data_IF_782865147248
#
_entry.id   IF_782865147248
#
_cell.length_a   1.000
_cell.length_b   1.000
_cell.length_c   1.000
_cell.angle_alpha   90.00
_cell.angle_beta   90.00
_cell.angle_gamma   90.00
#
_symmetry.space_group_name_H-M   'P 1'
#
loop_
_entity.id
_entity.type
_entity.pdbx_description
1 polymer ?
#
# COMPACT_ATOMS: atom_id res chain seq x y z
N UNK A 1 30.00 -32.95 24.71
CA UNK A 1 28.94 -33.12 23.90
C UNK A 1 28.01 -31.30 23.94
N UNK A 2 28.04 -30.37 23.30
CA UNK A 2 27.15 -29.68 23.67
C UNK A 2 26.23 -29.73 21.97
N UNK A 3 25.16 -29.70 22.55
CA UNK A 3 24.15 -29.78 21.35
C UNK A 3 23.74 -28.21 21.34
N UNK A 4 23.96 -27.91 20.10
CA UNK A 4 23.81 -26.14 19.32
C UNK A 4 22.05 -26.79 19.06
N UNK A 5 21.01 -26.16 19.81
CA UNK A 5 19.97 -26.22 18.83
C UNK A 5 19.51 -25.36 17.83
N UNK A 6 19.66 -25.60 16.66
CA UNK A 6 19.36 -25.36 15.30
C UNK A 6 18.17 -23.97 15.71
N UNK A 7 18.19 -23.05 15.35
CA UNK A 7 16.25 -22.25 14.98
C UNK A 7 15.55 -22.95 13.92
N UNK A 8 14.32 -23.73 13.76
CA UNK A 8 13.88 -23.81 12.68
C UNK A 8 13.61 -22.51 11.66
N UNK A 9 14.30 -23.15 9.95
CA UNK A 9 13.86 -22.07 9.48
C UNK A 9 12.44 -21.79 9.17
N UNK A 10 11.99 -20.39 8.58
CA UNK A 10 11.06 -19.87 8.90
C UNK A 10 10.35 -20.43 7.23
N UNK A 11 9.42 -21.42 7.59
CA UNK A 11 9.14 -22.15 6.06
C UNK A 11 8.05 -21.31 5.42
N UNK A 12 8.19 -20.81 4.23
CA UNK A 12 7.44 -20.08 3.60
C UNK A 12 6.61 -20.41 2.86
N UNK A 13 4.66 -19.29 3.31
CA UNK A 13 3.53 -20.29 3.02
C UNK A 13 3.12 -21.17 1.98
N UNK A 14 2.75 -22.10 2.16
CA UNK A 14 2.87 -22.74 0.92
C UNK A 14 1.45 -21.94 0.41
N UNK A 15 1.68 -22.26 -0.35
CA UNK A 15 0.26 -21.76 -1.89
C UNK A 15 -0.68 -22.22 -2.07
N UNK A 16 -1.55 -22.25 -1.65
CA UNK A 16 -2.07 -23.61 -1.78
C UNK A 16 -2.99 -23.25 -3.16
N UNK A 17 -3.43 -24.48 -4.09
CA UNK A 17 -4.30 -24.21 -5.30
C UNK A 17 -5.74 -25.35 -5.53
N UNK A 18 -6.39 -25.00 -6.51
CA UNK A 18 -7.44 -25.79 -6.58
C UNK A 18 -8.68 -25.95 -5.60
N UNK A 19 -9.06 -26.90 -5.22
CA UNK A 19 -10.28 -26.97 -4.78
C UNK A 19 -9.98 -26.48 -2.71
N UNK A 20 -8.47 -26.51 -2.53
CA UNK A 20 -7.96 -26.50 -1.30
C UNK A 20 -7.74 -24.69 -0.77
N UNK A 21 -7.28 -23.98 -2.25
CA UNK A 21 -6.88 -22.92 -2.38
C UNK A 21 -8.67 -22.31 -2.57
N UNK A 22 -9.65 -22.94 -2.53
CA UNK A 22 -10.66 -21.91 -2.30
C UNK A 22 -11.35 -22.07 -1.10
N UNK A 23 -11.18 -23.55 -0.87
CA UNK A 23 -11.86 -23.93 1.06
C UNK A 23 -10.69 -22.67 1.63
N UNK A 24 -9.87 -22.69 1.90
CA UNK A 24 -9.05 -21.58 2.39
C UNK A 24 -9.23 -20.14 1.85
N UNK A 25 -9.50 -19.62 1.21
CA UNK A 25 -10.14 -18.26 0.47
C UNK A 25 -11.46 -18.04 1.08
N UNK A 26 -12.19 -18.98 1.07
CA UNK A 26 -13.77 -18.95 1.55
C UNK A 26 -13.83 -18.96 2.99
N UNK A 27 -12.82 -19.64 3.70
CA UNK A 27 -13.12 -19.53 5.29
C UNK A 27 -12.27 -18.36 5.60
N UNK A 28 -11.23 -17.97 4.93
CA UNK A 28 -10.86 -16.85 5.23
C UNK A 28 -12.05 -15.21 4.97
N UNK A 29 -12.69 -15.34 3.90
CA UNK A 29 -13.57 -14.34 3.79
C UNK A 29 -14.97 -14.63 4.90
N UNK A 30 -15.33 -15.23 5.10
CA UNK A 30 -15.85 -15.80 6.05
C UNK A 30 -15.76 -15.00 7.29
N UNK A 31 -14.64 -15.63 7.63
CA UNK A 31 -14.04 -14.92 9.11
C UNK A 31 -13.87 -13.54 9.34
N UNK A 32 -13.47 -12.76 8.23
CA UNK A 32 -13.00 -11.31 7.78
C UNK A 32 -14.66 -10.96 8.24
N UNK A 33 -15.73 -11.35 7.24
CA UNK A 33 -17.00 -10.68 7.67
C UNK A 33 -17.70 -10.98 8.58
N UNK A 34 -17.25 -11.90 9.49
CA UNK A 34 -17.76 -12.24 10.64
C UNK A 34 -17.16 -11.21 11.88
N UNK A 35 -15.82 -11.30 11.96
CA UNK A 35 -15.08 -10.04 12.34
C UNK A 35 -15.91 -8.46 12.09
N UNK A 36 -16.54 -8.54 11.28
CA UNK A 36 -16.95 -6.74 10.77
C UNK A 36 -18.35 -6.63 11.44
N UNK A 37 -19.19 -8.02 11.98
CA UNK A 37 -20.66 -8.23 12.36
C UNK A 37 -20.49 -8.24 14.32
N UNK A 38 -19.27 -9.33 14.85
CA UNK A 38 -18.92 -9.80 15.79
C UNK A 38 -17.25 -9.67 16.33
N UNK A 39 -16.77 -8.70 16.68
CA UNK A 39 -15.54 -8.34 17.11
C UNK A 39 -15.11 -9.46 17.48
N UNK A 40 -14.55 -10.70 16.59
CA UNK A 40 -13.68 -11.97 17.22
C UNK A 40 -12.40 -11.89 16.65
N UNK A 41 -11.86 -11.04 15.98
CA UNK A 41 -10.30 -11.34 15.59
C UNK A 41 -9.32 -10.10 16.25
N UNK A 42 -8.68 -10.94 17.15
CA UNK A 42 -7.55 -9.41 17.33
C UNK A 42 -6.40 -8.94 16.36
N UNK A 43 -6.89 -7.89 16.74
CA UNK A 43 -5.73 -7.06 14.95
C UNK A 43 -4.52 -7.80 14.83
N UNK A 44 -3.52 -8.48 15.10
CA UNK A 44 -2.83 -9.65 14.51
C UNK A 44 -3.14 -10.82 14.07
N UNK A 45 -4.18 -11.03 14.46
CA UNK A 45 -4.96 -12.23 13.29
C UNK A 45 -5.90 -11.97 12.31
N UNK A 46 -6.35 -10.61 12.04
CA UNK A 46 -7.12 -9.78 11.29
C UNK A 46 -5.81 -9.31 10.01
N UNK A 47 -4.69 -8.91 10.36
CA UNK A 47 -3.55 -8.55 9.99
C UNK A 47 -3.34 -9.57 9.08
N UNK A 48 -2.70 -10.74 9.82
CA UNK A 48 -2.73 -11.95 8.96
C UNK A 48 -3.36 -12.85 8.36
N UNK A 49 -4.49 -12.86 8.01
CA UNK A 49 -5.93 -13.68 7.59
C UNK A 49 -5.71 -11.71 6.03
N UNK A 50 -5.77 -11.03 6.07
CA UNK A 50 -5.34 -10.13 4.58
C UNK A 50 -4.46 -10.68 4.14
N UNK A 51 -3.15 -10.41 4.72
CA UNK A 51 -1.57 -11.02 4.26
C UNK A 51 -1.84 -12.51 3.32
N UNK A 52 -2.66 -13.28 4.07
CA UNK A 52 -2.74 -14.64 3.37
C UNK A 52 -3.67 -14.64 2.21
N UNK A 53 -4.53 -13.52 2.38
CA UNK A 53 -5.90 -13.01 1.26
C UNK A 53 -5.25 -12.49 0.00
N UNK A 54 -4.37 -11.23 0.37
CA UNK A 54 -3.36 -10.60 -0.69
C UNK A 54 -2.52 -11.53 -1.44
N UNK A 55 -2.15 -12.59 -0.99
CA UNK A 55 -1.40 -13.93 -1.76
C UNK A 55 -2.51 -14.48 -2.98
N UNK A 56 -3.57 -14.94 -2.29
CA UNK A 56 -4.60 -15.80 -3.23
C UNK A 56 -5.39 -14.95 -4.47
N UNK A 57 -5.44 -13.54 -3.91
CA UNK A 57 -6.27 -12.68 -5.04
C UNK A 57 -5.28 -12.44 -6.19
N UNK A 58 -4.39 -12.33 -6.35
CA UNK A 58 -2.73 -11.94 -7.46
C UNK A 58 -3.36 -13.29 -8.56
N UNK A 59 -4.18 -14.48 -8.63
CA UNK A 59 -4.76 -15.17 -9.22
C UNK A 59 -6.10 -15.43 -8.50
N UNK A 60 -6.96 -14.89 -10.12
CA UNK A 60 -8.45 -15.41 -9.74
C UNK A 60 -9.14 -16.70 -9.48
N UNK A 61 -8.11 -17.89 -10.21
CA UNK A 61 -8.71 -19.00 -10.13
C UNK A 61 -8.77 -19.67 -8.72
N UNK A 62 -9.86 -19.94 -8.62
CA UNK A 62 -10.14 -20.67 -7.43
C UNK A 62 -10.15 -19.87 -6.35
N UNK A 63 -10.23 -18.52 -6.34
CA UNK A 63 -10.38 -17.20 -5.22
C UNK A 63 -12.05 -16.63 -5.24
N UNK A 64 -13.13 -17.22 -6.12
CA UNK A 64 -14.01 -16.57 -6.35
C UNK A 64 -14.66 -15.85 -5.20
N UNK A 65 -14.55 -16.29 -3.97
CA UNK A 65 -15.60 -15.61 -2.46
C UNK A 65 -14.74 -14.36 -2.51
N UNK A 66 -13.10 -14.11 -3.01
CA UNK A 66 -12.95 -12.48 -2.77
C UNK A 66 -14.01 -11.41 -4.50
N UNK A 67 -14.06 -12.16 -5.59
CA UNK A 67 -14.73 -11.27 -6.49
C UNK A 67 -15.66 -11.30 -6.39
N UNK A 68 -16.96 -11.45 -5.29
CA UNK A 68 -17.96 -11.20 -4.90
C UNK A 68 -18.52 -9.79 -4.58
N UNK A 69 -19.79 -9.24 -4.55
CA UNK A 69 -20.26 -8.07 -4.21
C UNK A 69 -19.86 -7.71 -2.75
N UNK A 70 -20.16 -8.84 -2.12
CA UNK A 70 -19.90 -9.67 -0.31
C UNK A 70 -18.31 -9.52 0.14
N UNK A 71 -18.00 -9.94 -1.10
CA UNK A 71 -15.89 -10.45 -0.66
C UNK A 71 -15.48 -8.63 -1.03
N UNK A 72 -15.85 -7.90 -2.25
CA UNK A 72 -15.35 -6.22 -2.20
C UNK A 72 -16.22 -5.86 -0.84
N UNK A 73 -17.05 -5.77 -0.38
CA UNK A 73 -17.95 -4.76 0.50
C UNK A 73 -16.70 -5.40 1.92
N UNK A 74 -16.74 -6.47 2.16
CA UNK A 74 -16.26 -7.00 3.58
C UNK A 74 -14.38 -6.38 3.24
N UNK A 75 -13.67 -6.28 2.20
CA UNK A 75 -12.73 -5.72 1.71
C UNK A 75 -12.76 -4.43 1.87
N UNK A 76 -13.60 -3.73 1.38
CA UNK A 76 -13.91 -2.55 1.91
C UNK A 76 -14.05 -1.78 2.81
N UNK A 77 -14.83 -2.51 3.69
CA UNK A 77 -15.02 -2.25 5.63
C UNK A 77 -13.88 -2.16 5.71
N UNK A 78 -12.74 -3.06 5.92
CA UNK A 78 -11.42 -3.30 6.39
C UNK A 78 -10.62 -2.39 5.88
N UNK A 79 -10.86 -1.83 4.70
CA UNK A 79 -9.63 -0.98 4.32
C UNK A 79 -10.27 0.58 4.94
N UNK A 80 -11.30 0.62 5.23
CA UNK A 80 -11.44 2.51 5.73
C UNK A 80 -12.75 2.29 7.21
N UNK A 81 -13.13 1.00 7.45
CA UNK A 81 -13.22 1.20 9.22
C UNK A 81 -12.70 0.72 10.08
N UNK A 82 -11.12 0.25 9.56
CA UNK A 82 -10.53 -0.29 10.89
C UNK A 82 -9.77 0.46 11.86
N UNK A 83 -9.81 0.56 12.36
CA UNK A 83 -9.26 1.68 13.86
C UNK A 83 -7.37 1.02 13.43
N UNK A 84 -6.91 0.07 12.65
CA UNK A 84 -5.79 -0.06 12.37
C UNK A 84 -5.09 0.30 11.19
N UNK A 85 -3.85 1.32 10.94
CA UNK A 85 -3.27 1.16 9.63
C UNK A 85 -3.01 0.13 8.94
N UNK A 86 -2.72 -1.02 9.56
CA UNK A 86 -1.82 -1.85 9.15
C UNK A 86 -2.69 -2.88 8.33
N UNK A 87 -4.05 -3.19 9.41
CA UNK A 87 -5.34 -3.65 8.56
C UNK A 87 -6.08 -2.96 7.44
N UNK A 88 -5.99 -1.95 7.59
CA UNK A 88 -6.64 -0.59 6.64
C UNK A 88 -5.56 -0.94 5.42
N UNK A 89 -4.17 -0.97 5.38
CA UNK A 89 -3.32 -1.25 4.41
C UNK A 89 -3.63 -2.86 3.72
N UNK A 90 -3.15 -3.69 4.47
CA UNK A 90 -3.26 -5.42 4.05
C UNK A 90 -4.96 -5.18 2.93
N UNK A 91 -5.91 -4.72 3.37
CA UNK A 91 -7.05 -4.88 2.99
C UNK A 91 -7.11 -3.50 1.66
N UNK A 92 -6.70 -2.36 1.91
CA UNK A 92 -6.53 -1.76 0.34
C UNK A 92 -5.37 -2.60 -0.88
N UNK A 93 -4.75 -3.29 -0.40
CA UNK A 93 -3.74 -4.63 -1.06
C UNK A 93 -5.05 -5.24 -1.55
N UNK A 94 -5.15 -6.00 -0.86
CA UNK A 94 -6.42 -6.82 -1.28
C UNK A 94 -7.32 -6.44 -2.54
N UNK A 95 -7.95 -5.18 -1.96
CA UNK A 95 -8.79 -4.72 -2.98
C UNK A 95 -8.34 -4.41 -4.19
N UNK A 96 -7.66 -3.48 -4.16
CA UNK A 96 -6.60 -2.99 -5.77
C UNK A 96 -6.34 -3.79 -6.52
N UNK A 97 -5.83 -5.32 -5.82
CA UNK A 97 -5.58 -6.25 -7.17
C UNK A 97 -6.50 -7.10 -7.31
N UNK A 98 -7.72 -7.24 -6.47
CA UNK A 98 -9.57 -7.69 -7.08
C UNK A 98 -9.59 -6.74 -7.89
N UNK A 99 -9.81 -5.19 -8.01
CA UNK A 99 -10.34 -4.25 -8.91
C UNK A 99 -9.40 -4.57 -9.95
N UNK A 100 -8.35 -4.24 -10.09
CA UNK A 100 -7.42 -4.93 -11.40
C UNK A 100 -7.25 -6.11 -12.29
N UNK A 101 -8.08 -7.18 -11.91
CA UNK A 101 -8.41 -8.45 -12.33
C UNK A 101 -9.89 -8.32 -12.81
N UNK A 102 -10.76 -8.20 -11.97
CA UNK A 102 -12.22 -7.96 -12.09
C UNK A 102 -13.37 -6.68 -12.62
N UNK A 103 -13.19 -6.66 -13.66
CA UNK A 103 -14.32 -5.42 -13.66
C UNK A 103 -15.82 -5.62 -12.75
N UNK A 104 -16.05 -6.29 -12.23
CA UNK A 104 -17.02 -6.52 -11.42
C UNK A 104 -16.99 -6.36 -10.46
N UNK A 105 -15.49 -6.56 -10.08
CA UNK A 105 -14.89 -5.59 -8.29
C UNK A 105 -15.12 -3.86 -8.35
N UNK A 106 -14.55 -3.98 -9.45
CA UNK A 106 -14.77 -1.88 -9.72
C UNK A 106 -15.99 -1.44 -9.66
N UNK A 107 -16.98 -2.07 -10.47
CA UNK A 107 -18.23 -1.62 -10.17
C UNK A 107 -18.93 -1.60 -8.60
N UNK A 108 -19.35 -2.83 -8.29
CA UNK A 108 -19.50 -3.07 -7.00
C UNK A 108 -18.32 -2.17 -5.89
N UNK A 109 -17.79 -1.56 -5.85
CA UNK A 109 -16.87 -0.57 -5.46
C UNK A 109 -17.63 0.76 -5.19
N UNK A 110 -17.79 1.07 -6.66
CA UNK A 110 -18.27 2.24 -6.84
C UNK A 110 -19.81 2.58 -6.61
N UNK A 111 -20.68 1.04 -6.36
CA UNK A 111 -21.47 1.25 -5.61
C UNK A 111 -21.56 1.40 -4.28
N UNK A 112 -20.61 0.79 -3.63
CA UNK A 112 -20.10 1.36 -1.81
C UNK A 112 -20.02 2.84 -1.28
N UNK A 113 -19.85 3.60 -2.44
CA UNK A 113 -19.70 5.20 -2.19
C UNK A 113 -18.62 5.76 -1.39
N UNK A 114 -17.71 4.98 -1.52
CA UNK A 114 -16.15 4.93 -0.20
C UNK A 114 -15.13 6.02 -1.03
N UNK A 115 -15.51 6.56 -2.33
CA UNK A 115 -14.60 7.41 -3.14
C UNK A 115 -14.16 8.62 -2.15
N UNK A 116 -15.22 8.93 -1.31
CA UNK A 116 -14.97 10.35 -0.33
C UNK A 116 -13.57 9.95 0.53
N UNK A 117 -13.97 8.99 1.03
CA UNK A 117 -12.78 8.37 2.43
C UNK A 117 -11.75 7.48 1.65
N UNK A 118 -11.22 8.00 0.21
CA UNK A 118 -10.59 7.89 -0.66
C UNK A 118 -9.34 9.12 -1.04
N UNK A 119 -10.41 9.87 -1.49
CA UNK A 119 -10.04 11.22 -1.50
C UNK A 119 -9.67 11.95 0.29
N UNK A 120 -10.16 11.68 1.28
CA UNK A 120 -9.47 12.05 2.37
C UNK A 120 -8.24 11.08 2.95
N UNK A 121 -7.76 9.74 2.87
CA UNK A 121 -6.87 9.13 2.57
C UNK A 121 -5.48 9.52 1.95
N UNK A 122 -5.71 9.96 1.03
CA UNK A 122 -4.99 10.93 0.01
C UNK A 122 -4.03 11.85 0.10
N UNK A 123 -5.17 12.32 1.10
CA UNK A 123 -4.51 13.60 1.88
C UNK A 123 -3.25 13.37 2.85
N UNK A 124 -3.36 12.32 3.63
CA UNK A 124 -2.27 12.35 4.29
C UNK A 124 -0.96 12.12 3.80
N UNK A 125 0.41 12.45 4.56
CA UNK A 125 1.66 12.30 3.82
C UNK A 125 2.33 10.80 3.84
N UNK A 126 1.46 10.11 3.52
CA UNK A 126 2.36 8.91 3.54
C UNK A 126 2.29 8.07 2.37
N UNK A 127 3.42 7.83 1.74
CA UNK A 127 3.58 7.30 0.68
C UNK A 127 2.77 5.40 0.59
N UNK A 128 2.78 4.90 1.31
CA UNK A 128 1.98 3.67 1.42
C UNK A 128 0.37 3.90 0.75
N UNK A 129 -0.19 4.74 1.63
CA UNK A 129 -1.47 4.88 1.39
C UNK A 129 -1.87 6.16 0.47
N UNK A 130 -0.62 6.78 -0.09
CA UNK A 130 -0.66 7.77 -1.29
C UNK A 130 -1.30 6.28 -2.45
N UNK A 131 0.06 5.52 -2.55
CA UNK A 131 0.20 4.21 -3.68
C UNK A 131 -0.92 3.92 -3.14
N UNK A 132 -1.58 3.07 -2.68
CA UNK A 132 -2.51 2.22 -2.39
C UNK A 132 -4.36 3.03 -3.10
N UNK A 133 -4.47 4.25 -2.22
CA UNK A 133 -5.55 4.96 -2.92
C UNK A 133 -5.23 5.40 -4.44
N UNK A 134 -4.51 6.28 -4.27
CA UNK A 134 -4.19 6.88 -5.86
C UNK A 134 -4.40 5.59 -6.94
N UNK A 135 -4.37 4.53 -6.87
CA UNK A 135 -3.99 2.92 -7.66
C UNK A 135 -6.08 2.91 -7.58
N UNK A 136 -6.48 2.83 -6.76
CA UNK A 136 -8.00 2.75 -5.76
C UNK A 136 -8.57 3.50 -7.22
N UNK A 137 -8.62 5.07 -6.94
CA UNK A 137 -9.02 5.83 -7.30
C UNK A 137 -8.68 5.86 -9.24
N UNK A 138 -7.58 5.63 -9.62
CA UNK A 138 -7.03 5.53 -10.76
C UNK A 138 -8.10 4.15 -11.31
N UNK A 139 -7.93 2.94 -10.67
CA UNK A 139 -8.85 1.83 -11.36
C UNK A 139 -10.34 1.96 -11.32
N UNK A 140 -11.15 2.81 -10.50
CA UNK A 140 -12.41 3.43 -10.47
C UNK A 140 -12.87 4.25 -11.66
N UNK A 141 -11.37 5.01 -12.40
CA UNK A 141 -11.76 5.78 -13.68
C UNK A 141 -11.96 4.14 -14.95
N UNK A 142 -11.52 3.18 -14.73
CA UNK A 142 -11.81 1.73 -15.58
C UNK A 142 -13.17 1.54 -15.86
N UNK A 143 -14.30 1.70 -16.36
CA UNK A 143 -15.49 1.15 -16.49
C UNK A 143 -16.21 0.91 -15.47
N UNK A 144 -15.61 1.43 -14.20
CA UNK A 144 -16.64 2.29 -13.10
C UNK A 144 -17.28 3.71 -13.16
N UNK A 145 -18.67 3.65 -13.33
CA UNK A 145 -19.35 5.31 -13.51
C UNK A 145 -19.01 6.30 -12.51
N UNK A 146 -17.39 6.10 -11.63
CA UNK A 146 -17.31 7.41 -10.57
C UNK A 146 -17.09 8.50 -11.14
N UNK A 147 -17.87 9.81 -10.33
CA UNK A 147 -18.25 10.87 -10.71
C UNK A 147 -16.77 11.43 -10.74
N UNK A 148 -15.73 12.05 -11.44
CA UNK A 148 -14.51 12.04 -11.35
C UNK A 148 -14.43 13.75 -11.15
N UNK A 149 -15.64 14.74 -11.68
CA UNK A 149 -15.79 16.10 -11.71
C UNK A 149 -16.56 16.19 -10.33
N UNK A 150 -17.44 15.60 -9.39
CA UNK A 150 -17.92 15.56 -8.41
C UNK A 150 -16.67 15.19 -7.44
N UNK A 151 -15.32 14.30 -7.65
CA UNK A 151 -14.16 14.37 -7.03
C UNK A 151 -13.37 15.17 -7.11
N UNK A 152 -13.29 16.32 -8.09
CA UNK A 152 -12.62 17.45 -8.23
C UNK A 152 -13.25 18.47 -7.10
N UNK A 153 -14.00 18.72 -7.60
CA UNK A 153 -15.02 19.97 -6.87
C UNK A 153 -15.44 19.55 -5.77
N UNK A 154 -15.81 18.62 -5.40
CA UNK A 154 -16.47 18.68 -4.12
C UNK A 154 -15.64 17.70 -3.10
N UNK A 155 -14.94 16.90 -3.44
CA UNK A 155 -14.00 16.53 -2.56
C UNK A 155 -12.18 16.64 -2.84
N UNK A 156 -11.63 17.58 -3.54
CA UNK A 156 -10.90 18.24 -3.03
C UNK A 156 -9.48 17.00 -4.54
N UNK A 157 -10.03 16.25 -5.00
CA UNK A 157 -8.74 15.45 -5.47
C UNK A 157 -7.73 15.93 -6.29
N UNK A 158 -7.81 17.06 -7.23
CA UNK A 158 -6.88 17.81 -7.56
C UNK A 158 -5.79 18.39 -6.76
N UNK A 159 -6.02 19.08 -5.70
CA UNK A 159 -5.78 19.63 -4.48
C UNK A 159 -4.81 18.57 -3.93
N UNK A 160 -5.71 17.42 -3.51
CA UNK A 160 -4.56 16.29 -2.74
C UNK A 160 -3.33 15.78 -4.09
N UNK A 161 -3.76 15.96 -5.27
CA UNK A 161 -2.34 15.31 -6.32
C UNK A 161 -1.72 16.44 -6.08
N UNK A 162 -2.06 17.37 -6.44
CA UNK A 162 -1.24 18.71 -6.37
C UNK A 162 -0.33 18.68 -5.51
N UNK A 163 -0.80 18.61 -4.07
CA UNK A 163 -0.35 18.55 -2.91
C UNK A 163 0.93 17.42 -2.31
N UNK A 164 0.56 16.20 -3.26
CA UNK A 164 1.21 15.17 -3.01
C UNK A 164 2.44 15.27 -4.19
N UNK A 165 2.41 15.70 -5.39
CA UNK A 165 3.38 16.17 -5.98
C UNK A 165 4.52 17.27 -5.86
N UNK A 166 3.80 18.11 -5.08
CA UNK A 166 5.08 18.94 -4.74
C UNK A 166 5.95 18.35 -3.96
N UNK A 167 4.84 17.68 -2.56
CA UNK A 167 5.59 16.81 -1.21
C UNK A 167 6.87 16.05 -2.30
N UNK A 168 6.88 15.02 -3.26
CA UNK A 168 7.34 14.49 -3.75
C UNK A 168 8.39 15.49 -4.84
N UNK A 169 8.68 16.57 -5.47
CA UNK A 169 9.55 17.53 -5.32
C UNK A 169 10.64 18.19 -4.92
N UNK A 170 9.48 18.37 -3.38
CA UNK A 170 10.45 18.89 -2.44
C UNK A 170 11.72 17.93 -2.10
N UNK A 171 11.46 16.27 -2.17
CA UNK A 171 11.93 15.19 -1.25
C UNK A 171 12.94 15.09 -2.62
N UNK A 172 12.87 15.51 -3.54
CA UNK A 172 13.78 14.95 -4.60
C UNK A 172 14.60 16.45 -4.40
N UNK A 173 14.60 17.36 -4.22
CA UNK A 173 15.31 18.59 -4.30
C UNK A 173 16.66 18.38 -2.92
N UNK A 174 15.84 18.10 -1.82
CA UNK A 174 16.93 17.44 -0.73
C UNK A 174 17.52 16.06 -1.07
N UNK A 175 17.45 15.39 -1.87
CA UNK A 175 18.12 14.52 -1.88
C UNK A 175 19.26 14.98 -2.88
N UNK A 176 19.11 15.47 -3.97
CA UNK A 176 19.87 16.19 -5.03
C UNK A 176 20.94 17.63 -4.42
N UNK A 177 20.18 18.16 -2.69
CA UNK A 177 21.12 18.90 -2.21
C UNK A 177 22.29 18.37 -1.28
N UNK A 178 21.78 16.83 -0.61
CA UNK A 178 23.02 16.43 -0.19
C UNK A 178 24.15 15.90 -0.44
N UNK A 179 23.13 15.00 -2.33
CA UNK A 179 24.72 14.50 -2.72
C UNK A 179 25.36 15.61 -3.30
N UNK A 180 25.36 16.99 -3.41
CA UNK A 180 26.14 17.99 -3.60
C UNK A 180 26.77 18.34 -2.87
N UNK A 181 26.42 18.60 -1.45
CA UNK A 181 27.39 18.69 -0.15
C UNK A 181 28.36 17.55 -0.02
N UNK A 182 27.92 15.92 -0.41
CA UNK A 182 29.19 15.15 -0.44
C UNK A 182 29.85 14.87 -1.33
N UNK A 183 29.60 15.71 -2.82
CA UNK A 183 30.42 15.39 -3.15
C UNK A 183 31.73 16.50 -3.53
N UNK A 184 31.15 17.72 -2.76
CA UNK A 184 32.06 18.57 -2.41
C UNK A 184 33.11 18.53 -1.06
N UNK A 185 32.40 17.39 0.07
CA UNK A 185 33.56 17.49 1.24
C UNK A 185 34.26 16.51 0.55
N UNK A 186 33.94 15.33 -0.36
CA UNK A 186 34.85 14.37 -1.02
C UNK A 186 35.82 15.07 -1.65
N UNK A 187 35.66 16.46 -2.56
CA UNK A 187 36.66 17.17 -2.65
C UNK A 187 37.68 17.72 -2.06
N UNK A 188 37.24 18.20 -1.03
CA UNK A 188 38.32 18.97 -0.05
C UNK A 188 39.13 17.69 1.12
N UNK A 189 38.92 16.62 1.10
CA UNK A 189 39.42 15.64 1.28
C UNK A 189 40.63 15.51 1.46
N UNK A 190 41.40 15.87 0.37
CA UNK A 190 42.53 15.54 -0.37
C UNK A 190 44.16 16.26 0.68
N UNK A 191 43.96 16.79 1.75
CA UNK A 191 44.97 17.03 3.20
C UNK A 191 44.59 16.90 4.45
N UNK A 192 45.25 15.89 4.84
CA UNK A 192 45.97 15.35 6.08
C UNK A 192 44.90 14.06 6.55
N UNK A 193 45.81 13.23 6.49
CA UNK A 193 45.81 12.04 7.49
C UNK A 193 46.48 12.24 9.01
N UNK A 194 46.15 11.89 9.90
CA UNK A 194 46.26 11.36 10.94
C UNK A 194 45.23 11.00 12.19
N UNK A 195 45.62 9.80 12.33
CA UNK A 195 44.98 9.56 13.91
C UNK A 195 44.07 9.63 15.10
N UNK A 196 43.20 8.55 15.07
CA UNK A 196 42.50 7.82 16.61
C UNK A 196 41.35 8.21 17.25
N UNK A 197 41.08 7.14 16.96
CA UNK A 197 40.24 6.69 18.03
C UNK A 197 38.73 7.02 18.94
N UNK A 198 37.44 5.92 18.44
CA UNK A 198 36.68 5.47 19.33
C UNK A 198 35.85 6.30 20.34
N UNK A 199 34.29 6.70 19.56
CA UNK A 199 33.71 6.07 20.84
C UNK A 199 32.15 5.73 20.13
N UNK A 200 31.31 4.66 20.55
CA UNK A 200 30.63 4.43 19.57
C UNK A 200 29.17 4.71 20.72
N UNK A 201 27.91 5.29 19.63
CA UNK A 201 26.60 6.19 20.05
C UNK A 201 25.67 5.91 19.13
N UNK A 202 25.28 4.65 18.88
CA UNK A 202 23.91 4.30 18.28
C UNK A 202 22.95 5.61 17.56
N UNK A 203 23.00 5.56 16.18
CA UNK A 203 22.03 6.42 15.76
C UNK A 203 22.15 5.48 14.44
N UNK A 204 20.69 4.11 14.67
CA UNK A 204 20.51 3.34 13.68
C UNK A 204 19.29 4.54 12.33
N UNK A 205 20.04 5.17 11.65
CA UNK A 205 19.27 6.09 10.70
C UNK A 205 19.55 5.27 9.12
N UNK A 206 19.01 4.10 8.88
CA UNK A 206 19.20 3.73 7.52
C UNK A 206 19.09 4.95 6.51
N UNK A 207 20.66 5.70 6.30
CA UNK A 207 20.69 6.80 5.17
C UNK A 207 21.63 6.51 4.39
N UNK A 208 21.49 5.54 3.39
CA UNK A 208 22.52 4.88 2.34
C UNK A 208 21.76 4.73 0.68
N UNK A 209 20.81 5.57 0.76
CA UNK A 209 20.73 5.66 -0.87
C UNK A 209 20.44 7.42 -1.30
N UNK A 210 21.27 7.61 -2.39
CA UNK A 210 21.39 8.70 -2.94
C UNK A 210 20.17 9.08 -3.79
N UNK A 211 18.82 7.88 -3.61
CA UNK A 211 17.79 8.28 -4.31
C UNK A 211 16.62 8.03 -3.46
N UNK A 212 15.97 8.77 -4.14
CA UNK A 212 14.45 8.19 -2.84
C UNK A 212 14.23 7.37 -2.86
N UNK A 213 13.41 6.66 -1.48
CA UNK A 213 13.40 5.48 -1.50
C UNK A 213 12.45 4.91 -2.40
N UNK A 214 12.54 3.50 -2.76
CA UNK A 214 11.26 2.58 -3.68
C UNK A 214 9.95 2.99 -3.61
N UNK A 215 9.73 2.99 -2.35
CA UNK A 215 8.37 3.54 -2.06
C UNK A 215 7.49 4.89 -2.49
N UNK A 216 8.68 5.89 -2.54
CA UNK A 216 8.49 7.18 -2.97
C UNK A 216 8.38 7.20 -4.28
N UNK A 217 9.02 6.65 -5.02
CA UNK A 217 9.07 6.42 -6.57
C UNK A 217 7.64 5.69 -7.32
N UNK A 218 7.24 4.09 -6.36
CA UNK A 218 6.22 3.85 -6.89
C UNK A 218 5.02 4.85 -6.23
N UNK A 219 4.73 5.84 -5.31
CA UNK A 219 3.78 6.45 -5.29
C UNK A 219 3.74 7.61 -5.95
N UNK A 220 4.46 8.14 -6.14
CA UNK A 220 4.82 9.31 -7.30
C UNK A 220 4.23 8.98 -8.32
N UNK A 221 4.82 7.64 -9.07
CA UNK A 221 4.34 7.16 -10.38
C UNK A 221 2.90 6.71 -9.85
N UNK A 222 2.27 6.62 -9.35
CA UNK A 222 0.93 5.79 -8.77
C UNK A 222 -0.01 7.41 -9.37
N UNK A 223 0.47 8.83 -8.47
CA UNK A 223 0.05 9.61 -8.49
C UNK A 223 -0.22 10.67 -9.38
N UNK A 224 1.02 10.12 -10.35
CA UNK A 224 0.53 10.81 -11.67
C UNK A 224 0.16 10.02 -12.85
N UNK A 225 -0.36 9.34 -12.90
CA UNK A 225 -0.85 8.07 -13.45
C UNK A 225 -2.42 8.68 -13.45
N UNK A 226 -2.83 8.59 -11.73
CA UNK A 226 -3.90 9.45 -11.80
C UNK A 226 -4.42 10.59 -11.97
N UNK A 227 -3.59 11.60 -12.01
CA UNK A 227 -2.98 12.69 -12.67
C UNK A 227 -3.41 12.87 -14.23
N UNK A 228 -2.77 12.35 -14.74
CA UNK A 228 -3.12 12.02 -16.50
C UNK A 228 -4.43 11.44 -16.41
N UNK A 229 -5.06 10.57 -15.94
CA UNK A 229 -6.63 10.33 -16.26
C UNK A 229 -7.66 11.33 -16.19
N UNK A 230 -7.42 11.97 -14.59
CA UNK A 230 -8.17 12.90 -14.55
C UNK A 230 -7.69 14.31 -15.35
N UNK A 231 -7.13 14.56 -15.77
CA UNK A 231 -7.19 15.26 -16.87
C UNK A 231 -7.10 15.20 -18.58
N UNK A 232 -7.99 13.88 -18.41
CA UNK A 232 -7.95 13.35 -20.31
C UNK A 232 -9.50 12.81 -20.52
N UNK A 233 -10.14 13.12 -19.05
CA UNK A 233 -11.19 13.11 -19.56
C UNK A 233 -12.08 14.91 -19.32
#
# INVERSE_FOLDING_TARGET
MRFTKSAPAKVAPQVLTGPAKLAEVTRLMDKLNQDLQEICMLPHQRDAALEQLKIYVRDPKDADPIFTKQGIETLTRHAFNSPSFTTSRNALRCLANAMLLDPSARAWFVELHYEIKLCQRLKNDNCEDELLVSRIIFLTTYGGNVDIENLIDNHHLADNINHNIARHAKQYDEVQKIEKKEGDRSSNSSVKEKEKSKNKAKRNSKVDSTEPGPMEDMSLVETLKLLFNMTHF
#
